data_IF_802755944033
#
_entry.id   IF_802755944033
#
_cell.length_a   1.000
_cell.length_b   1.000
_cell.length_c   1.000
_cell.angle_alpha   90.00
_cell.angle_beta   90.00
_cell.angle_gamma   90.00
#
_symmetry.space_group_name_H-M   'P 1'
#
loop_
_entity.id
_entity.type
_entity.pdbx_description
1 polymer ?
#
# COMPACT_ATOMS: atom_id res chain seq x y z
N UNK A 1 -31.28 -15.01 -52.81
CA UNK A 1 -30.51 -14.25 -52.35
C UNK A 1 -30.06 -13.72 -50.88
N UNK A 2 -28.78 -14.04 -50.38
CA UNK A 2 -28.19 -14.17 -49.06
C UNK A 2 -27.67 -12.66 -48.26
N UNK A 3 -28.62 -11.83 -47.05
CA UNK A 3 -28.21 -10.72 -46.61
C UNK A 3 -27.20 -11.02 -45.77
N UNK A 4 -25.51 -10.83 -45.94
CA UNK A 4 -24.43 -11.34 -44.57
C UNK A 4 -24.91 -10.23 -43.85
N UNK A 5 -25.11 -10.46 -43.07
CA UNK A 5 -24.98 -9.25 -41.57
C UNK A 5 -24.04 -9.91 -41.23
N UNK A 6 -22.70 -8.61 -41.19
CA UNK A 6 -21.35 -8.50 -40.08
C UNK A 6 -21.76 -7.76 -39.33
N UNK A 7 -21.82 -8.69 -38.05
CA UNK A 7 -21.84 -8.01 -36.93
C UNK A 7 -20.25 -8.07 -36.23
N UNK A 8 -19.95 -6.57 -36.36
CA UNK A 8 -19.05 -6.07 -35.70
C UNK A 8 -19.02 -6.47 -34.45
N UNK A 9 -18.20 -7.42 -33.71
CA UNK A 9 -17.82 -7.58 -32.48
C UNK A 9 -16.89 -6.80 -32.21
N UNK A 10 -16.31 -5.76 -31.90
CA UNK A 10 -15.88 -4.70 -31.76
C UNK A 10 -15.32 -5.24 -29.85
N UNK A 11 -14.36 -7.02 -29.57
CA UNK A 11 -14.16 -6.77 -28.47
C UNK A 11 -13.26 -5.88 -28.15
N UNK A 12 -13.57 -5.01 -26.90
CA UNK A 12 -12.96 -4.65 -26.27
C UNK A 12 -11.74 -4.93 -25.41
N UNK A 13 -10.73 -4.68 -26.24
CA UNK A 13 -9.67 -4.95 -25.18
C UNK A 13 -9.67 -4.38 -23.99
N UNK A 14 -9.44 -4.71 -22.83
CA UNK A 14 -9.33 -4.76 -21.61
C UNK A 14 -7.91 -4.89 -21.33
N UNK A 15 -7.13 -3.72 -21.28
CA UNK A 15 -5.63 -3.05 -21.16
C UNK A 15 -5.56 -3.47 -19.36
N UNK A 16 -4.44 -4.09 -19.03
CA UNK A 16 -3.69 -3.87 -18.08
C UNK A 16 -4.32 -4.31 -16.74
N UNK A 17 -3.30 -5.79 -15.90
CA UNK A 17 -3.73 -5.70 -15.03
C UNK A 17 -3.15 -5.10 -13.71
N UNK A 18 -3.90 -4.00 -13.33
CA UNK A 18 -3.65 -3.09 -12.89
C UNK A 18 -4.53 -3.48 -11.15
N UNK A 19 -3.56 -3.91 -9.87
CA UNK A 19 -4.88 -4.01 -8.96
C UNK A 19 -6.19 -3.77 -8.94
N UNK A 20 -7.19 -4.10 -8.39
CA UNK A 20 -8.22 -3.75 -8.35
C UNK A 20 -8.54 -2.36 -7.67
N UNK A 21 -8.84 -1.21 -8.31
CA UNK A 21 -9.30 -0.09 -7.00
C UNK A 21 -10.15 -0.34 -6.07
N UNK A 22 -9.51 0.87 -4.80
CA UNK A 22 -9.86 0.25 -3.71
C UNK A 22 -11.66 0.48 -3.87
N UNK A 23 -12.00 1.18 -4.52
CA UNK A 23 -13.62 1.49 -5.24
C UNK A 23 -14.07 0.46 -5.58
N UNK A 24 -13.57 -0.80 -6.59
CA UNK A 24 -14.14 -2.25 -6.67
C UNK A 24 -14.53 -2.62 -5.69
N UNK A 25 -13.37 -2.84 -4.76
CA UNK A 25 -13.22 -3.54 -3.82
C UNK A 25 -14.69 -3.51 -2.68
N UNK A 26 -14.43 -2.55 -2.28
CA UNK A 26 -15.60 -1.63 -1.82
C UNK A 26 -16.82 -1.96 -2.27
N UNK A 27 -17.58 -1.78 -3.60
CA UNK A 27 -18.36 -1.88 -4.17
C UNK A 27 -19.33 -3.33 -4.34
N UNK A 28 -18.27 -4.01 -4.60
CA UNK A 28 -18.15 -5.45 -4.84
C UNK A 28 -18.59 -6.01 -3.09
N UNK A 29 -17.70 -5.66 -2.47
CA UNK A 29 -18.05 -6.00 -0.53
C UNK A 29 -16.85 -6.56 -1.07
N UNK A 30 -15.27 -6.87 -1.64
CA UNK A 30 -14.60 -7.90 -1.63
C UNK A 30 -13.83 -8.18 -0.38
N UNK A 31 -13.80 -8.80 0.67
CA UNK A 31 -13.19 -9.00 2.19
C UNK A 31 -11.98 -9.68 2.04
N UNK A 32 -11.56 -10.56 0.99
CA UNK A 32 -9.96 -10.99 0.51
C UNK A 32 -9.86 -10.90 -0.85
N UNK A 33 -8.49 -11.13 -0.92
CA UNK A 33 -8.20 -11.59 -2.06
C UNK A 33 -7.30 -13.27 -2.16
N UNK A 34 -6.94 -13.81 -2.84
CA UNK A 34 -5.64 -14.36 -2.42
C UNK A 34 -5.40 -14.58 -4.17
N UNK A 35 -3.62 -14.72 -4.33
CA UNK A 35 -3.32 -14.89 -5.75
C UNK A 35 -2.43 -16.15 -5.69
N UNK A 36 -3.12 -16.95 -6.73
CA UNK A 36 -2.22 -18.48 -6.55
C UNK A 36 -1.43 -18.41 -7.81
N UNK A 37 -0.11 -19.38 -8.20
CA UNK A 37 1.06 -19.37 -8.87
C UNK A 37 0.80 -20.74 -9.12
N UNK A 38 1.33 -21.00 -10.89
CA UNK A 38 0.99 -21.98 -10.93
C UNK A 38 2.36 -22.97 -11.15
N UNK A 39 3.44 -23.87 -10.77
CA UNK A 39 4.89 -24.30 -11.29
C UNK A 39 4.09 -25.16 -12.93
N UNK A 40 5.12 -24.42 -13.48
CA UNK A 40 4.96 -25.02 -14.88
C UNK A 40 5.05 -26.58 -14.94
N UNK A 41 5.49 -26.74 -14.16
CA UNK A 41 6.17 -29.15 -14.30
C UNK A 41 4.87 -29.61 -13.56
N UNK A 42 4.33 -29.51 -12.48
CA UNK A 42 3.35 -30.55 -11.99
C UNK A 42 2.08 -30.08 -12.02
N UNK A 43 1.41 -28.77 -12.40
CA UNK A 43 0.37 -28.06 -12.32
C UNK A 43 -0.25 -27.72 -11.14
N UNK A 44 0.63 -27.81 -10.28
CA UNK A 44 0.30 -27.80 -8.54
C UNK A 44 0.50 -26.22 -8.83
N UNK A 45 -0.93 -25.95 -8.37
CA UNK A 45 -0.94 -24.32 -7.36
C UNK A 45 -0.57 -23.95 -6.52
N UNK A 46 -0.24 -22.88 -5.97
CA UNK A 46 0.77 -22.33 -4.41
C UNK A 46 0.19 -20.95 -4.48
N UNK A 47 -0.27 -20.69 -3.25
CA UNK A 47 -0.49 -19.48 -2.72
C UNK A 47 0.96 -18.90 -3.09
N UNK A 48 0.91 -17.18 -3.92
CA UNK A 48 1.57 -16.29 -3.78
C UNK A 48 1.68 -15.45 -2.71
N UNK A 49 0.07 -14.88 -2.93
CA UNK A 49 -0.23 -13.54 -1.81
C UNK A 49 -1.63 -13.89 -1.39
N UNK A 50 -2.19 -13.43 0.28
CA UNK A 50 -3.37 -12.74 0.41
C UNK A 50 -3.42 -11.29 0.75
N UNK A 51 -4.56 -11.18 0.52
CA UNK A 51 -4.85 -9.26 0.88
C UNK A 51 -5.94 -9.72 1.56
N UNK A 52 -6.66 -9.32 2.94
CA UNK A 52 -7.79 -8.72 3.66
C UNK A 52 -8.04 -7.57 3.47
N UNK A 53 -9.28 -7.04 3.31
CA UNK A 53 -10.07 -5.41 3.43
C UNK A 53 -10.87 -5.05 4.25
N UNK A 54 -10.68 -4.01 4.50
CA UNK A 54 -11.70 -3.30 5.56
C UNK A 54 -13.07 -2.81 4.63
N UNK A 55 -14.09 -2.57 5.41
CA UNK A 55 -15.95 -2.02 4.88
C UNK A 55 -15.00 -1.22 3.69
N UNK A 56 -14.43 -0.06 3.76
CA UNK A 56 -13.85 0.63 2.99
C UNK A 56 -12.97 0.59 1.69
N UNK A 57 -12.86 -0.62 1.72
CA UNK A 57 -11.72 -1.13 0.53
C UNK A 57 -10.23 -0.99 0.90
N UNK A 58 -9.75 -0.61 2.65
CA UNK A 58 -8.81 -0.70 2.16
C UNK A 58 -8.00 -1.90 2.64
N UNK A 59 -6.30 -2.03 2.19
CA UNK A 59 -6.24 -3.44 2.51
C UNK A 59 -5.40 -3.28 4.70
N UNK A 60 -6.15 -4.36 4.92
CA UNK A 60 -5.72 -4.19 6.63
C UNK A 60 -4.72 -5.43 6.89
N UNK A 61 -4.72 -5.98 6.02
CA UNK A 61 -3.15 -7.57 6.34
C UNK A 61 -3.13 -7.80 4.63
N UNK A 62 -1.60 -7.87 4.66
CA UNK A 62 -1.44 -9.06 3.31
C UNK A 62 -0.10 -9.83 3.98
N UNK A 63 -0.76 -11.09 3.04
CA UNK A 63 0.92 -12.24 3.64
C UNK A 63 1.22 -12.60 2.25
N UNK A 64 2.68 -12.48 2.21
CA UNK A 64 3.45 -13.03 1.25
C UNK A 64 3.97 -14.30 1.10
N UNK A 65 3.67 -15.45 0.46
CA UNK A 65 4.09 -16.64 0.15
C UNK A 65 5.08 -16.69 -0.50
N UNK A 66 6.66 -17.82 -0.30
CA UNK A 66 7.81 -18.20 -0.46
C UNK A 66 6.86 -19.57 -1.44
N UNK A 67 7.91 -19.53 -2.53
CA UNK A 67 7.92 -20.60 -4.06
C UNK A 67 7.50 -21.68 -3.17
N UNK A 68 7.25 -22.58 -1.89
CA UNK A 68 7.10 -23.74 -1.31
C UNK A 68 5.84 -23.55 -0.50
N UNK A 69 4.72 -22.47 -0.83
CA UNK A 69 3.33 -21.32 -0.27
C UNK A 69 3.77 -21.89 1.32
N UNK A 70 4.88 -21.08 1.64
CA UNK A 70 4.67 -21.23 3.35
C UNK A 70 5.11 -19.22 3.26
N UNK A 71 4.36 -19.31 4.82
CA UNK A 71 4.36 -17.65 4.60
C UNK A 71 6.04 -16.85 5.13
N UNK A 72 6.26 -15.90 3.90
CA UNK A 72 7.20 -15.19 3.90
C UNK A 72 7.78 -13.90 5.12
N UNK A 73 5.89 -13.14 4.77
CA UNK A 73 6.11 -11.84 5.30
C UNK A 73 4.47 -11.99 5.87
N UNK A 74 4.14 -11.02 6.89
CA UNK A 74 2.84 -10.61 6.56
C UNK A 74 2.63 -8.51 7.33
N UNK A 75 2.19 -8.26 6.63
CA UNK A 75 2.34 -6.94 6.52
C UNK A 75 1.13 -6.33 7.33
N UNK A 76 0.74 -5.74 8.17
CA UNK A 76 -1.05 -5.22 9.20
C UNK A 76 -0.86 -3.54 8.89
N UNK A 77 -2.08 -3.27 8.31
CA UNK A 77 -2.69 -1.93 7.95
C UNK A 77 -3.49 -0.88 9.28
N UNK A 78 -3.35 -0.55 10.25
CA UNK A 78 -4.24 0.14 10.69
C UNK A 78 -4.80 1.76 10.22
N UNK A 79 -5.95 2.31 10.30
CA UNK A 79 -6.36 3.34 9.45
C UNK A 79 -7.39 4.11 10.44
N UNK A 80 -6.98 5.37 10.60
CA UNK A 80 -8.01 6.73 11.29
C UNK A 80 -9.50 6.48 10.86
N UNK A 81 -10.23 7.45 11.58
CA UNK A 81 -11.58 7.45 10.87
C UNK A 81 -11.44 8.21 9.51
N UNK A 82 -10.64 8.96 9.63
CA UNK A 82 -10.99 9.45 8.19
C UNK A 82 -9.99 8.94 7.08
N UNK A 83 -10.02 7.27 7.09
CA UNK A 83 -9.53 6.60 6.19
C UNK A 83 -8.26 6.70 5.83
N UNK A 84 -7.15 7.77 6.74
CA UNK A 84 -5.52 7.36 6.38
C UNK A 84 -5.12 6.72 6.84
N UNK A 85 -3.69 5.77 6.78
CA UNK A 85 -3.17 4.96 7.44
C UNK A 85 -2.27 5.55 8.23
N UNK A 86 -2.70 4.90 9.24
CA UNK A 86 -1.76 5.46 10.49
C UNK A 86 -0.62 4.42 11.32
N UNK A 87 -0.26 3.18 10.59
CA UNK A 87 0.21 2.27 11.47
C UNK A 87 0.33 1.17 9.87
N UNK A 88 1.63 0.87 9.93
CA UNK A 88 2.00 -0.21 8.91
C UNK A 88 2.86 -1.36 10.18
N UNK A 89 3.18 -2.10 9.87
CA UNK A 89 3.66 -3.41 10.80
C UNK A 89 3.69 -4.92 9.89
N UNK A 90 5.52 -4.90 9.61
CA UNK A 90 5.74 -6.01 9.22
C UNK A 90 5.78 -7.39 10.10
N UNK A 91 5.72 -8.27 10.19
CA UNK A 91 6.21 -9.70 10.94
C UNK A 91 7.07 -10.45 9.53
N UNK A 92 7.93 -11.22 10.81
CA UNK A 92 8.24 -12.41 10.02
C UNK A 92 7.79 -13.88 9.89
N UNK A 93 8.08 -14.76 8.96
CA UNK A 93 7.18 -16.00 8.83
C UNK A 93 6.95 -16.55 10.08
N UNK A 94 7.96 -16.17 11.47
CA UNK A 94 7.61 -16.63 12.40
C UNK A 94 6.72 -15.71 13.24
N UNK A 95 5.76 -14.85 13.00
CA UNK A 95 4.87 -13.91 13.47
C UNK A 95 5.90 -12.97 14.53
N UNK A 96 7.07 -12.99 14.34
CA UNK A 96 8.31 -11.99 15.04
C UNK A 96 8.24 -10.42 14.47
N UNK A 97 7.52 -9.42 15.24
CA UNK A 97 7.40 -8.45 14.50
C UNK A 97 9.41 -7.37 13.85
N UNK A 98 9.41 -7.00 12.72
CA UNK A 98 10.73 -6.94 11.68
C UNK A 98 10.83 -5.23 12.06
N UNK A 99 9.48 -5.02 11.59
CA UNK A 99 9.35 -3.28 11.45
C UNK A 99 7.77 -2.54 11.73
N UNK A 100 8.20 -1.44 12.45
CA UNK A 100 6.87 -0.47 12.54
C UNK A 100 6.94 0.61 11.51
N UNK A 101 6.20 1.29 11.23
CA UNK A 101 6.04 2.48 10.71
C UNK A 101 4.61 3.46 11.33
N UNK A 102 4.73 4.49 11.30
CA UNK A 102 3.78 5.21 12.40
C UNK A 102 3.99 6.59 10.99
N UNK A 103 2.60 6.97 11.24
CA UNK A 103 2.17 8.17 9.75
C UNK A 103 1.41 9.30 10.92
N UNK A 104 1.66 10.49 10.74
CA UNK A 104 1.21 11.94 11.28
C UNK A 104 0.32 12.63 10.53
N UNK A 105 -0.92 12.57 10.41
CA UNK A 105 -1.34 13.69 9.72
C UNK A 105 -1.83 14.91 10.34
N UNK A 106 -2.09 16.38 9.97
CA UNK A 106 -2.29 17.51 10.07
C UNK A 106 -4.14 17.09 10.35
N UNK A 107 -4.79 18.62 10.51
CA UNK A 107 -6.08 18.66 10.03
C UNK A 107 -6.87 18.77 9.16
N UNK A 108 -6.10 18.98 7.97
CA UNK A 108 -6.10 19.29 6.62
C UNK A 108 -6.06 17.32 6.00
N UNK A 109 -6.10 16.48 6.84
CA UNK A 109 -5.45 15.01 5.87
C UNK A 109 -4.29 15.27 5.17
N UNK A 110 -3.25 15.91 5.73
CA UNK A 110 -2.20 16.03 5.37
C UNK A 110 -0.77 15.19 5.99
N UNK A 111 -0.74 14.78 5.36
CA UNK A 111 1.01 13.76 5.73
C UNK A 111 2.10 14.81 6.69
N UNK A 112 2.26 14.75 7.80
CA UNK A 112 3.24 16.13 8.19
C UNK A 112 4.12 15.36 9.39
N UNK A 113 4.05 13.80 9.25
CA UNK A 113 5.41 12.90 10.15
C UNK A 113 5.17 11.85 9.36
N UNK A 114 6.44 10.84 9.84
CA UNK A 114 6.34 9.80 9.26
C UNK A 114 7.61 9.21 10.27
N UNK A 115 7.17 7.97 10.84
CA UNK A 115 8.51 7.42 11.92
C UNK A 115 8.78 5.66 11.71
N UNK A 116 10.14 5.51 11.19
CA UNK A 116 10.15 3.93 11.14
C UNK A 116 10.94 3.84 12.37
N UNK A 117 10.33 2.66 12.77
CA UNK A 117 10.75 1.47 13.91
C UNK A 117 12.01 0.32 13.56
N UNK A 118 12.06 -0.13 14.11
CA UNK A 118 12.73 -1.67 14.31
C UNK A 118 11.79 -2.64 14.94
N UNK A 119 11.63 -3.96 14.93
CA UNK A 119 11.49 -4.72 15.52
C UNK A 119 11.04 -4.81 16.73
N UNK A 120 12.67 -4.18 17.49
CA UNK A 120 12.26 -3.77 19.05
C UNK A 120 11.87 -3.00 19.46
N UNK A 121 11.43 -1.74 18.58
CA UNK A 121 10.77 -0.63 18.99
C UNK A 121 11.90 0.92 18.44
N UNK A 122 12.97 0.64 18.66
CA UNK A 122 14.23 1.28 18.25
C UNK A 122 13.51 2.11 17.09
N UNK A 123 13.63 3.86 16.66
CA UNK A 123 13.65 4.52 15.92
C UNK A 123 14.49 4.43 14.56
N UNK A 124 14.63 4.15 13.48
CA UNK A 124 15.16 4.49 12.68
C UNK A 124 15.73 5.72 12.43
N UNK A 125 14.22 6.41 12.03
CA UNK A 125 13.88 7.33 11.18
C UNK A 125 12.81 7.94 11.19
N UNK A 126 13.09 9.13 10.84
CA UNK A 126 11.76 10.09 11.15
C UNK A 126 12.05 11.19 10.01
N UNK A 127 10.83 11.49 9.58
CA UNK A 127 10.30 12.60 9.01
C UNK A 127 9.35 13.61 8.81
N UNK A 128 9.47 14.98 8.90
CA UNK A 128 8.51 15.67 8.89
C UNK A 128 8.24 16.57 7.67
N UNK A 129 7.08 16.87 7.46
CA UNK A 129 6.37 18.04 6.22
C UNK A 129 5.77 19.21 6.56
N UNK A 130 6.18 20.43 6.57
CA UNK A 130 5.75 21.25 6.58
C UNK A 130 5.17 21.57 5.29
N UNK A 131 3.77 22.31 5.25
CA UNK A 131 2.87 22.79 4.16
C UNK A 131 2.52 24.56 4.13
N UNK A 132 2.46 25.09 3.35
CA UNK A 132 1.73 26.16 3.08
C UNK A 132 0.31 26.39 3.73
N UNK A 133 -0.46 28.03 3.93
CA UNK A 133 -1.67 28.30 4.14
C UNK A 133 -2.75 27.55 2.84
N UNK A 134 -2.40 27.38 1.44
CA UNK A 134 -3.27 26.43 0.68
C UNK A 134 -2.53 25.10 0.30
N UNK A 135 -1.97 24.88 1.44
CA UNK A 135 -1.12 23.03 1.11
C UNK A 135 -0.18 22.49 0.28
N UNK A 136 0.49 23.72 -0.22
CA UNK A 136 1.77 23.20 -0.84
C UNK A 136 2.78 22.76 0.10
N UNK A 137 3.63 21.70 0.10
CA UNK A 137 4.87 21.54 0.66
C UNK A 137 5.55 22.94 1.06
N UNK A 138 6.07 22.97 1.77
CA UNK A 138 7.31 24.20 2.25
C UNK A 138 8.72 22.82 2.38
N UNK A 139 8.57 22.28 3.23
CA UNK A 139 10.02 21.60 3.92
C UNK A 139 9.73 20.46 4.29
N UNK A 140 10.51 19.58 3.91
CA UNK A 140 10.82 17.95 4.52
C UNK A 140 11.96 18.21 5.34
N UNK A 141 11.95 17.99 6.66
CA UNK A 141 13.33 17.50 7.28
C UNK A 141 13.08 15.51 7.16
N UNK A 142 14.37 14.73 7.28
CA UNK A 142 14.71 13.62 7.65
C UNK A 142 15.77 13.87 8.56
N UNK A 143 15.17 12.80 9.78
CA UNK A 143 16.44 12.20 10.76
C UNK A 143 16.81 10.94 11.04
N UNK A 144 17.62 11.08 11.81
CA UNK A 144 17.81 9.80 12.00
C UNK A 144 17.36 9.06 13.33
N UNK A 145 17.35 7.79 13.65
CA UNK A 145 16.75 7.80 14.86
C UNK A 145 17.51 8.41 16.53
N UNK A 146 18.36 9.06 16.59
CA UNK A 146 18.79 9.88 17.11
C UNK A 146 18.63 11.19 17.35
N UNK A 147 17.37 11.46 16.47
CA UNK A 147 17.23 13.29 15.93
C UNK A 147 17.93 13.72 15.33
N UNK A 148 19.21 13.14 14.88
CA UNK A 148 20.34 13.90 14.11
C UNK A 148 20.00 14.43 12.79
N UNK A 149 19.77 15.34 12.38
CA UNK A 149 19.63 15.92 10.72
C UNK A 149 20.06 15.32 9.56
N UNK A 150 19.19 14.89 8.93
CA UNK A 150 20.13 14.01 7.65
C UNK A 150 20.19 14.94 6.31
N UNK A 151 18.80 15.39 6.41
CA UNK A 151 18.14 15.79 5.29
C UNK A 151 17.43 16.52 5.20
N UNK A 152 17.56 17.98 4.65
CA UNK A 152 16.53 19.22 4.14
C UNK A 152 15.87 19.28 2.77
N UNK A 153 15.20 18.88 2.17
CA UNK A 153 14.05 19.50 0.97
C UNK A 153 13.24 20.53 1.30
N UNK A 154 13.43 21.40 0.12
CA UNK A 154 13.00 22.76 -0.05
C UNK A 154 12.11 22.76 -0.86
N UNK A 155 10.79 23.27 -0.95
CA UNK A 155 10.13 23.01 -2.12
C UNK A 155 9.58 24.71 -2.28
N UNK A 156 10.09 24.83 -3.65
CA UNK A 156 9.50 26.38 -4.25
C UNK A 156 9.24 26.21 -5.79
N UNK A 157 7.80 27.34 -5.71
CA UNK A 157 6.84 27.11 -6.85
C UNK A 157 6.77 28.33 -7.34
N UNK A 158 6.97 28.49 -8.94
CA UNK A 158 6.63 29.75 -9.85
C UNK A 158 5.53 29.74 -10.45
N UNK A 159 4.89 30.85 -10.24
CA UNK A 159 3.24 30.81 -10.98
C UNK A 159 3.62 31.51 -12.30
N UNK A 160 3.11 31.51 -13.08
CA UNK A 160 2.41 31.69 -14.28
C UNK A 160 2.07 33.39 -14.27
#
# INVERSE_FOLDING_TARGET
MKILNLIFILLYLHTSVFAQSKKEIRENKITSETVYNTKSADSKEIKDSYTAYDKNGNAIEKIDYNKDGAIKTTEKHTYSANKNKIEETVYDATGKLISKTSYIYNTNDEKIGEIDYDGSGNILKQSYTTYDAKGFKVEKKIFDGNKKLISVKKYVYTKR
#
